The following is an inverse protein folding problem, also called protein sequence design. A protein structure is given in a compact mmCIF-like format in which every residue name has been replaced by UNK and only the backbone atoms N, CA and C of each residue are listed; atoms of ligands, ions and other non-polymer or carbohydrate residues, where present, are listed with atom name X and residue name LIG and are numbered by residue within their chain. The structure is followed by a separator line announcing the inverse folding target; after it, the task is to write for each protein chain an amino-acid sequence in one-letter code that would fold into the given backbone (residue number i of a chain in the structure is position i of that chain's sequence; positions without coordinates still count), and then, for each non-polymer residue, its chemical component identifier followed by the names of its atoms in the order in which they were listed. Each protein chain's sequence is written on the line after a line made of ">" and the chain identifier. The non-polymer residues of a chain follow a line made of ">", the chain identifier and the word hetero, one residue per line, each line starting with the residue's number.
data_IF_831639721134
#
_entry.id   IF_831639721134
#
_cell.length_a   1.000
_cell.length_b   1.000
_cell.length_c   1.000
_cell.angle_alpha   90.00
_cell.angle_beta   90.00
_cell.angle_gamma   90.00
#
_symmetry.space_group_name_H-M   'P 1'
#
loop_
_entity.id
_entity.type
_entity.pdbx_description
1 polymer ?
#
# COMPACT_ATOMS: atom_id res chain seq x y z
N UNK A 1 -14.68 -66.43 -47.27
CA UNK A 1 -15.87 -65.87 -46.97
C UNK A 1 -16.30 -65.25 -48.11
N UNK A 2 -16.75 -66.00 -49.45
CA UNK A 2 -17.57 -65.55 -50.37
C UNK A 2 -19.19 -65.32 -50.62
N UNK A 3 -19.70 -65.61 -48.98
CA UNK A 3 -21.07 -65.79 -48.82
C UNK A 3 -21.58 -64.01 -48.70
N UNK A 4 -20.48 -62.94 -47.93
CA UNK A 4 -21.26 -62.14 -47.71
C UNK A 4 -22.03 -60.96 -49.04
N UNK A 5 -20.91 -61.11 -50.14
CA UNK A 5 -20.98 -60.56 -51.05
C UNK A 5 -22.21 -61.38 -52.14
N UNK A 6 -22.24 -61.97 -51.84
CA UNK A 6 -23.47 -63.31 -52.84
C UNK A 6 -24.67 -62.68 -51.95
N UNK A 7 -24.72 -62.65 -50.87
CA UNK A 7 -26.04 -62.20 -50.09
C UNK A 7 -26.72 -61.24 -50.37
N UNK A 8 -25.30 -59.78 -50.38
CA UNK A 8 -25.71 -58.31 -50.43
C UNK A 8 -25.94 -58.02 -51.89
N UNK A 9 -25.35 -58.88 -53.01
CA UNK A 9 -25.70 -58.38 -54.64
C UNK A 9 -27.25 -59.23 -54.38
N UNK A 10 -27.71 -60.42 -53.93
CA UNK A 10 -28.89 -60.85 -54.35
C UNK A 10 -29.85 -60.46 -53.59
N UNK A 11 -30.04 -59.31 -52.96
CA UNK A 11 -31.33 -58.59 -52.37
C UNK A 11 -32.21 -57.48 -52.98
N UNK A 12 -33.38 -57.79 -52.66
CA UNK A 12 -34.12 -57.07 -53.69
C UNK A 12 -33.95 -55.30 -53.64
N UNK A 13 -32.78 -54.93 -53.16
CA UNK A 13 -32.45 -53.39 -53.53
C UNK A 13 -31.99 -52.98 -54.79
N UNK A 14 -32.24 -52.01 -55.22
CA UNK A 14 -31.67 -51.14 -56.42
C UNK A 14 -29.94 -51.16 -56.66
N UNK A 15 -29.87 -50.32 -56.05
CA UNK A 15 -28.53 -49.99 -55.36
C UNK A 15 -27.94 -50.18 -54.20
N UNK A 16 -26.89 -50.32 -54.13
CA UNK A 16 -26.11 -50.77 -52.58
C UNK A 16 -24.53 -50.84 -52.85
N UNK A 17 -24.00 -51.06 -51.56
CA UNK A 17 -22.69 -51.27 -51.35
C UNK A 17 -22.30 -52.20 -50.52
N UNK A 18 -21.25 -52.47 -50.23
CA UNK A 18 -20.68 -53.77 -49.40
C UNK A 18 -19.04 -52.98 -48.98
N UNK A 19 -19.29 -52.49 -47.60
CA UNK A 19 -17.53 -51.64 -47.07
C UNK A 19 -16.30 -52.45 -47.06
N UNK A 20 -16.66 -53.57 -47.21
CA UNK A 20 -15.61 -54.40 -47.61
C UNK A 20 -15.51 -55.48 -48.19
N UNK A 21 -14.89 -56.11 -48.79
CA UNK A 21 -15.02 -57.46 -49.77
C UNK A 21 -13.70 -57.80 -50.27
N UNK A 22 -13.47 -59.08 -50.23
CA UNK A 22 -11.89 -59.71 -50.61
C UNK A 22 -12.46 -61.07 -52.05
N UNK A 23 -11.31 -60.51 -52.40
CA UNK A 23 -12.18 -61.20 -54.09
C UNK A 23 -11.07 -62.07 -54.68
N UNK A 24 -11.21 -63.76 -54.90
CA UNK A 24 -9.98 -64.48 -54.82
C UNK A 24 -9.22 -64.45 -56.34
N UNK A 25 -10.19 -63.64 -57.35
CA UNK A 25 -9.40 -62.88 -58.32
C UNK A 25 -8.62 -61.86 -58.26
N UNK A 26 -8.31 -60.99 -57.12
CA UNK A 26 -7.47 -59.81 -57.13
C UNK A 26 -6.71 -60.09 -55.82
N UNK A 27 -6.37 -61.05 -55.33
CA UNK A 27 -5.67 -61.56 -54.13
C UNK A 27 -6.39 -60.71 -52.80
N UNK A 28 -5.40 -61.17 -51.81
CA UNK A 28 -6.20 -60.70 -50.41
C UNK A 28 -6.04 -58.84 -50.09
N UNK A 29 -6.71 -58.52 -51.16
CA UNK A 29 -6.58 -57.17 -50.52
C UNK A 29 -8.38 -56.82 -50.65
N UNK A 30 -8.25 -56.08 -49.47
CA UNK A 30 -9.92 -55.84 -49.23
C UNK A 30 -10.43 -54.64 -50.73
N UNK A 31 -11.65 -54.45 -50.77
CA UNK A 31 -12.36 -53.83 -51.79
C UNK A 31 -13.08 -52.97 -50.82
N UNK A 32 -13.80 -51.84 -51.41
CA UNK A 32 -15.18 -51.16 -51.01
C UNK A 32 -15.59 -51.59 -52.48
N UNK A 33 -17.02 -51.94 -52.53
CA UNK A 33 -17.45 -52.39 -54.16
C UNK A 33 -19.29 -52.00 -53.85
N UNK A 34 -19.41 -50.91 -54.86
CA UNK A 34 -20.79 -50.47 -54.90
C UNK A 34 -21.15 -51.32 -56.32
N UNK A 35 -22.65 -51.67 -56.66
CA UNK A 35 -23.54 -52.25 -57.08
C UNK A 35 -24.78 -51.95 -57.77
N UNK A 36 -24.97 -52.01 -58.84
CA UNK A 36 -26.40 -51.21 -59.62
C UNK A 36 -26.86 -52.24 -60.47
N UNK A 37 -28.44 -52.54 -60.93
CA UNK A 37 -29.08 -53.09 -61.82
C UNK A 37 -28.64 -52.20 -62.91
N UNK A 38 -28.75 -53.10 -64.25
CA UNK A 38 -28.78 -52.97 -65.79
C UNK A 38 -30.40 -52.41 -66.04
N UNK A 39 -31.35 -51.79 -66.27
CA UNK A 39 -32.32 -51.65 -66.14
C UNK A 39 -32.90 -52.65 -67.35
N UNK A 40 -32.55 -52.94 -68.23
CA UNK A 40 -32.99 -53.91 -69.52
C UNK A 40 -32.26 -54.99 -69.79
N UNK A 41 -31.81 -55.82 -68.75
CA UNK A 41 -31.35 -57.51 -68.40
C UNK A 41 -31.17 -57.74 -66.67
N UNK A 42 -31.16 -59.23 -66.22
CA UNK A 42 -31.11 -59.20 -64.99
C UNK A 42 -29.72 -59.36 -64.90
N UNK A 43 -28.93 -58.31 -64.96
CA UNK A 43 -27.45 -58.03 -64.62
C UNK A 43 -27.34 -57.14 -64.16
N UNK A 44 -26.25 -56.72 -62.79
CA UNK A 44 -26.11 -56.07 -62.24
C UNK A 44 -24.23 -55.28 -62.13
N UNK A 45 -24.48 -54.35 -62.37
CA UNK A 45 -22.79 -53.87 -62.43
C UNK A 45 -22.66 -53.46 -61.29
N UNK A 46 -20.75 -53.93 -60.85
CA UNK A 46 -20.21 -53.79 -59.65
C UNK A 46 -19.11 -53.20 -60.12
N UNK A 47 -18.92 -52.26 -59.22
CA UNK A 47 -17.24 -51.29 -59.28
C UNK A 47 -16.56 -51.32 -58.05
N UNK A 48 -15.43 -51.99 -58.19
CA UNK A 48 -14.20 -51.99 -56.79
C UNK A 48 -13.38 -51.04 -57.11
N UNK A 49 -13.14 -50.36 -55.64
CA UNK A 49 -11.86 -49.64 -55.41
C UNK A 49 -11.00 -50.07 -54.29
N UNK A 50 -9.89 -50.58 -54.37
CA UNK A 50 -9.19 -50.80 -53.39
C UNK A 50 -9.40 -50.19 -51.61
N UNK A 51 -9.70 -50.57 -50.68
CA UNK A 51 -9.43 -49.68 -49.31
C UNK A 51 -8.02 -49.08 -49.18
N UNK A 52 -7.46 -49.47 -49.68
CA UNK A 52 -5.88 -48.98 -49.44
C UNK A 52 -6.06 -47.31 -50.43
N UNK A 53 -6.63 -47.41 -51.39
CA UNK A 53 -6.39 -46.11 -52.41
C UNK A 53 -7.99 -45.16 -52.36
N UNK A 54 -8.84 -45.80 -52.11
CA UNK A 54 -10.53 -45.49 -51.08
C UNK A 54 -10.24 -44.20 -50.02
N UNK A 55 -9.14 -45.12 -49.08
CA UNK A 55 -8.62 -44.56 -48.06
C UNK A 55 -7.49 -43.99 -47.84
N UNK A 56 -6.65 -44.13 -48.79
CA UNK A 56 -5.41 -43.46 -48.74
C UNK A 56 -5.22 -41.99 -48.59
N UNK A 57 -6.35 -41.09 -48.93
CA UNK A 57 -6.21 -39.80 -48.49
C UNK A 57 -6.90 -39.32 -47.02
N UNK A 58 -7.52 -40.67 -46.58
CA UNK A 58 -7.70 -40.32 -44.82
C UNK A 58 -6.54 -40.69 -44.08
N UNK A 59 -5.72 -41.34 -44.36
CA UNK A 59 -4.52 -41.42 -43.94
C UNK A 59 -3.47 -40.49 -43.55
N UNK A 60 -3.47 -39.99 -44.86
CA UNK A 60 -3.15 -38.89 -45.12
C UNK A 60 -3.07 -37.60 -44.54
N UNK A 61 -4.12 -37.02 -44.05
CA UNK A 61 -5.33 -36.04 -43.56
C UNK A 61 -5.05 -36.65 -41.52
N UNK A 62 -4.83 -37.71 -41.46
CA UNK A 62 -4.82 -37.85 -39.76
C UNK A 62 -3.58 -37.80 -39.26
N UNK A 63 -2.39 -38.08 -40.36
CA UNK A 63 -1.18 -38.03 -39.66
C UNK A 63 -0.88 -36.03 -40.01
N UNK A 64 -1.53 -35.65 -40.77
CA UNK A 64 -1.43 -33.79 -40.63
C UNK A 64 -2.38 -33.43 -39.60
N UNK A 65 -3.39 -33.98 -39.19
CA UNK A 65 -3.95 -33.36 -38.03
C UNK A 65 -3.51 -33.91 -36.42
N UNK A 66 -2.59 -35.34 -36.59
CA UNK A 66 -1.43 -35.05 -35.48
C UNK A 66 -0.44 -34.63 -35.39
N UNK A 67 0.47 -34.01 -36.65
CA UNK A 67 1.09 -32.84 -36.49
C UNK A 67 0.47 -31.57 -36.24
N UNK A 68 -0.29 -31.08 -36.67
CA UNK A 68 -1.01 -29.89 -36.32
C UNK A 68 -1.30 -29.49 -34.18
N UNK A 69 -1.84 -31.13 -34.56
CA UNK A 69 -2.00 -30.95 -32.90
C UNK A 69 -0.52 -31.09 -31.65
N UNK A 70 -0.02 -31.75 -32.25
CA UNK A 70 1.42 -32.06 -31.83
C UNK A 70 1.89 -30.38 -31.57
N UNK A 71 2.34 -29.68 -32.77
CA UNK A 71 2.71 -28.31 -32.89
C UNK A 71 1.56 -27.29 -32.24
N UNK A 72 0.32 -27.97 -31.62
CA UNK A 72 -0.25 -26.55 -30.64
C UNK A 72 0.21 -26.94 -29.54
N UNK A 73 0.21 -28.39 -28.98
CA UNK A 73 0.58 -28.87 -27.20
C UNK A 73 1.82 -28.52 -27.70
N UNK A 74 2.78 -28.10 -27.95
CA UNK A 74 4.49 -28.04 -28.11
C UNK A 74 4.32 -26.43 -27.62
N UNK A 75 3.78 -25.59 -28.85
CA UNK A 75 3.63 -24.21 -28.47
C UNK A 75 2.47 -23.83 -27.32
N UNK A 76 1.75 -24.75 -26.66
CA UNK A 76 0.82 -24.12 -25.89
C UNK A 76 1.85 -24.47 -24.23
N UNK A 77 2.47 -25.40 -24.58
CA UNK A 77 3.42 -26.10 -23.67
C UNK A 77 4.89 -24.68 -23.38
N UNK A 78 5.24 -24.31 -24.46
CA UNK A 78 6.25 -23.46 -24.55
C UNK A 78 5.94 -22.03 -24.15
N UNK A 79 4.60 -21.52 -24.67
CA UNK A 79 4.16 -20.20 -23.84
C UNK A 79 3.68 -20.06 -22.53
N UNK A 80 3.63 -21.06 -21.88
CA UNK A 80 2.78 -21.83 -20.75
C UNK A 80 4.18 -21.81 -19.96
N UNK A 81 5.26 -21.97 -20.62
CA UNK A 81 6.85 -22.20 -19.87
C UNK A 81 7.52 -20.66 -19.21
N UNK A 82 6.80 -19.35 -20.51
CA UNK A 82 7.60 -18.56 -21.03
C UNK A 82 6.76 -17.34 -19.88
N UNK A 83 5.45 -17.74 -20.24
CA UNK A 83 4.53 -16.54 -19.06
C UNK A 83 4.57 -17.25 -17.54
N UNK A 84 4.66 -18.17 -17.53
CA UNK A 84 4.05 -19.03 -16.17
C UNK A 84 5.03 -18.99 -15.37
N UNK A 85 6.82 -19.21 -15.43
CA UNK A 85 7.92 -19.09 -14.63
C UNK A 85 8.50 -17.91 -14.80
N UNK A 86 8.36 -17.19 -15.53
CA UNK A 86 8.77 -15.60 -15.35
C UNK A 86 8.09 -14.34 -14.70
N UNK A 87 6.77 -14.16 -15.43
CA UNK A 87 5.88 -13.85 -14.66
C UNK A 87 5.97 -14.05 -13.23
N UNK A 88 5.82 -15.38 -12.45
CA UNK A 88 5.01 -15.91 -11.11
C UNK A 88 6.25 -15.30 -10.32
N UNK A 89 7.59 -15.82 -10.97
CA UNK A 89 8.72 -15.50 -9.79
C UNK A 89 8.95 -13.74 -9.60
N UNK A 90 8.80 -13.36 -10.95
CA UNK A 90 9.07 -11.62 -10.62
C UNK A 90 7.74 -10.77 -9.53
N UNK A 91 6.25 -11.54 -9.66
CA UNK A 91 5.71 -11.28 -8.42
C UNK A 91 5.76 -11.38 -7.06
N UNK A 92 5.93 -12.66 -7.17
CA UNK A 92 6.68 -13.31 -5.47
C UNK A 92 8.27 -12.40 -5.14
N UNK A 93 8.77 -12.15 -6.42
CA UNK A 93 9.84 -11.24 -5.67
C UNK A 93 9.40 -9.59 -5.14
N UNK A 94 8.67 -8.89 -5.68
CA UNK A 94 7.83 -8.13 -5.98
C UNK A 94 6.97 -7.96 -4.80
N UNK A 95 6.55 -9.16 -4.45
CA UNK A 95 5.51 -9.07 -3.22
C UNK A 95 6.15 -9.39 -2.33
N UNK A 96 7.62 -9.85 -2.06
CA UNK A 96 8.52 -10.42 -0.65
C UNK A 96 8.81 -9.02 -0.31
N UNK A 97 9.46 -8.07 -1.31
CA UNK A 97 9.44 -6.84 -1.25
C UNK A 97 8.86 -5.88 -0.32
N UNK A 98 7.53 -6.05 -0.50
CA UNK A 98 6.50 -5.25 -0.69
C UNK A 98 6.41 -5.60 0.91
N UNK A 99 6.36 -7.21 1.15
CA UNK A 99 6.62 -7.35 3.09
C UNK A 99 7.49 -6.83 3.51
N UNK A 100 8.31 -6.91 3.11
CA UNK A 100 9.77 -6.41 3.81
C UNK A 100 9.38 -4.97 4.08
N UNK A 101 9.18 -4.03 3.41
CA UNK A 101 8.67 -2.43 3.33
C UNK A 101 7.62 -2.19 4.35
N UNK A 102 6.52 -3.45 4.33
CA UNK A 102 5.51 -3.29 5.08
C UNK A 102 5.77 -3.81 6.66
N UNK A 103 6.61 -4.63 6.86
CA UNK A 103 7.68 -5.01 8.28
C UNK A 103 8.35 -3.69 8.71
N UNK A 104 8.23 -2.60 7.97
CA UNK A 104 9.05 -1.61 8.08
C UNK A 104 10.81 -1.20 8.21
N UNK A 105 11.27 -2.54 7.33
CA UNK A 105 12.14 -2.14 6.79
C UNK A 105 12.56 -1.43 5.14
N UNK A 106 12.38 0.06 5.71
CA UNK A 106 12.91 0.95 4.19
C UNK A 106 14.15 0.92 3.73
N UNK A 107 14.77 -0.21 3.69
CA UNK A 107 15.66 -0.25 3.55
C UNK A 107 16.59 -1.22 2.41
N UNK A 108 15.11 -1.69 1.80
CA UNK A 108 14.68 -2.78 0.92
C UNK A 108 14.57 -1.99 -0.26
N UNK A 109 15.55 -2.81 -1.60
CA UNK A 109 16.10 -1.75 -2.69
C UNK A 109 14.48 -2.30 -3.96
N UNK A 110 13.92 -1.09 -4.70
CA UNK A 110 12.72 -1.91 -5.47
C UNK A 110 13.61 -0.77 -6.79
N UNK A 111 15.17 -1.64 -7.10
CA UNK A 111 15.78 -1.55 -8.70
C UNK A 111 15.49 -2.22 -9.65
N UNK A 112 15.35 -1.79 -10.58
CA UNK A 112 15.20 -2.56 -11.87
C UNK A 112 15.47 -1.82 -12.70
N UNK A 113 16.06 -2.76 -13.63
CA UNK A 113 16.66 -2.46 -15.18
C UNK A 113 14.91 -2.78 -16.06
N UNK A 114 14.08 -3.07 -15.89
CA UNK A 114 13.41 -3.49 -16.51
C UNK A 114 12.28 -2.14 -17.16
N UNK A 115 11.93 -2.25 -18.27
CA UNK A 115 10.98 -1.64 -18.53
C UNK A 115 9.79 -1.59 -19.37
N UNK A 116 8.59 -2.13 -18.76
CA UNK A 116 7.82 -2.58 -18.78
C UNK A 116 6.95 -2.65 -17.65
N UNK A 117 6.01 -3.19 -17.71
CA UNK A 117 4.82 -2.62 -16.88
C UNK A 117 5.22 -2.77 -15.46
N UNK A 118 5.89 -4.01 -15.27
CA UNK A 118 6.18 -4.53 -13.56
C UNK A 118 7.78 -3.62 -13.44
N UNK A 119 8.73 -3.22 -14.25
CA UNK A 119 9.27 -1.76 -14.25
C UNK A 119 8.58 -0.65 -13.66
N UNK A 120 7.30 -0.40 -14.08
CA UNK A 120 6.73 0.46 -13.79
C UNK A 120 6.03 0.14 -12.03
N UNK A 121 5.61 -0.73 -11.84
CA UNK A 121 5.42 -1.13 -10.80
C UNK A 121 6.76 -1.48 -9.65
N UNK A 122 7.71 -1.77 -9.82
CA UNK A 122 8.61 -1.18 -8.94
C UNK A 122 8.93 0.07 -8.91
N UNK A 123 8.79 1.08 -9.73
CA UNK A 123 8.96 2.91 -9.27
C UNK A 123 8.27 3.00 -8.90
N UNK A 124 6.64 2.46 -8.80
CA UNK A 124 5.89 3.12 -7.74
C UNK A 124 6.12 2.83 -6.66
N UNK A 125 6.66 1.62 -5.82
CA UNK A 125 6.93 1.17 -4.58
C UNK A 125 8.07 1.85 -4.23
N UNK A 126 9.09 2.04 -4.95
CA UNK A 126 10.30 2.92 -4.59
C UNK A 126 9.94 3.90 -4.27
N UNK A 127 8.63 4.90 -5.16
CA UNK A 127 8.29 6.02 -4.74
C UNK A 127 7.40 6.10 -3.46
N UNK A 128 6.71 5.07 -3.13
CA UNK A 128 6.08 4.63 -1.55
C UNK A 128 6.88 4.74 -1.01
N UNK A 129 8.42 3.67 -0.53
CA UNK A 129 9.22 3.51 0.11
C UNK A 129 9.55 4.87 0.21
N UNK A 130 10.41 5.67 -0.45
CA UNK A 130 11.17 7.07 0.03
C UNK A 130 10.06 8.08 -0.05
N UNK A 131 8.49 8.12 -0.07
CA UNK A 131 7.43 9.12 0.64
C UNK A 131 7.40 8.63 2.24
N UNK A 132 7.42 7.24 2.73
CA UNK A 132 7.27 6.80 3.76
C UNK A 132 8.27 7.28 4.67
N UNK A 133 9.92 7.30 4.01
CA UNK A 133 11.16 7.40 4.93
C UNK A 133 10.90 8.88 5.02
N UNK A 134 10.11 9.95 3.94
CA UNK A 134 10.26 11.23 4.35
C UNK A 134 8.89 11.59 5.23
N UNK A 135 7.83 11.02 5.90
CA UNK A 135 7.40 11.18 5.99
C UNK A 135 7.79 10.95 8.28
N UNK A 136 8.11 9.83 7.67
CA UNK A 136 8.89 9.43 9.45
C UNK A 136 9.95 10.65 9.98
N UNK A 137 10.66 10.89 8.65
CA UNK A 137 11.89 11.87 9.48
C UNK A 137 11.04 13.67 9.73
N UNK A 138 10.00 13.93 8.86
CA UNK A 138 9.36 14.82 9.21
C UNK A 138 8.64 14.54 10.78
N UNK A 139 7.93 13.51 10.76
CA UNK A 139 7.06 13.33 12.25
C UNK A 139 7.55 13.56 13.41
N UNK A 140 9.39 13.03 12.93
CA UNK A 140 10.67 12.58 14.09
C UNK A 140 10.83 14.07 14.61
N UNK A 141 11.14 15.11 13.04
CA UNK A 141 11.55 16.46 13.77
C UNK A 141 10.44 17.05 14.16
N UNK A 142 9.00 16.95 13.78
CA UNK A 142 8.17 17.59 14.24
C UNK A 142 8.14 17.85 15.95
N UNK A 143 7.52 15.58 16.68
CA UNK A 143 8.05 15.58 17.43
C UNK A 143 9.05 16.19 18.08
N UNK A 144 10.22 16.26 17.77
CA UNK A 144 11.53 17.20 18.74
C UNK A 144 11.33 18.69 19.16
N UNK A 145 10.55 18.95 18.02
CA UNK A 145 10.38 20.44 18.53
C UNK A 145 9.30 20.76 19.23
N UNK A 146 8.13 19.52 19.31
CA UNK A 146 7.02 19.82 20.10
C UNK A 146 7.56 19.39 21.47
N UNK A 147 8.62 18.16 21.96
CA UNK A 147 9.29 17.94 23.10
C UNK A 147 9.68 19.24 23.59
N UNK A 148 10.96 19.88 22.67
CA UNK A 148 11.70 20.83 23.11
C UNK A 148 10.90 22.17 23.58
N UNK A 149 9.63 22.89 22.61
CA UNK A 149 8.61 23.62 23.05
C UNK A 149 8.10 23.42 24.53
N UNK A 150 7.51 21.86 24.59
CA UNK A 150 7.25 22.05 25.82
C UNK A 150 7.96 21.64 26.98
N UNK A 151 9.27 21.36 26.90
CA UNK A 151 10.54 21.77 28.37
C UNK A 151 10.24 23.20 28.25
N UNK A 152 10.48 24.11 27.47
CA UNK A 152 10.83 25.67 27.41
C UNK A 152 9.68 25.83 28.23
N UNK A 153 7.92 25.76 27.49
CA UNK A 153 6.98 25.93 28.88
C UNK A 153 7.01 26.17 30.10
N UNK A 154 6.92 24.11 30.01
CA UNK A 154 7.55 23.84 31.18
C UNK A 154 8.40 24.30 31.94
N UNK A 155 9.57 24.70 31.98
CA UNK A 155 10.56 25.44 32.83
C UNK A 155 10.22 26.83 33.02
N UNK A 156 9.40 27.79 31.41
CA UNK A 156 8.51 29.06 31.74
C UNK A 156 7.83 29.42 32.81
N UNK A 157 6.97 28.13 33.21
CA UNK A 157 6.12 27.90 33.77
C UNK A 157 6.69 28.02 35.33
N UNK A 158 7.53 27.43 35.57
CA UNK A 158 8.24 27.34 37.15
C UNK A 158 8.80 28.37 37.36
N UNK A 159 9.71 28.85 36.21
CA UNK A 159 10.17 30.42 36.78
C UNK A 159 8.90 31.48 37.47
N UNK A 160 8.15 31.23 36.60
CA UNK A 160 7.04 32.29 36.88
C UNK A 160 6.33 32.03 38.00
N UNK A 161 5.97 30.82 38.28
CA UNK A 161 5.70 30.09 39.90
C UNK A 161 6.81 30.59 40.47
N UNK A 162 8.06 30.27 40.46
CA UNK A 162 8.72 30.53 41.58
C UNK A 162 8.95 31.90 42.14
N UNK A 163 8.98 33.14 40.83
CA UNK A 163 8.28 34.55 40.62
C UNK A 163 7.04 35.04 41.87
N UNK A 164 6.19 34.47 41.45
CA UNK A 164 4.57 34.61 42.13
C UNK A 164 5.34 34.56 43.46
N UNK A 165 5.89 33.17 43.90
CA UNK A 165 5.79 32.92 45.47
C UNK A 165 6.76 33.90 46.18
N UNK A 166 8.01 34.29 45.83
CA UNK A 166 8.90 35.26 46.12
C UNK A 166 8.04 36.86 46.18
N UNK A 167 7.17 37.10 44.89
CA UNK A 167 6.70 38.18 45.37
C UNK A 167 5.08 38.50 46.41
N UNK A 168 4.69 36.89 47.05
CA UNK A 168 3.26 36.89 47.90
C UNK A 168 4.66 36.74 48.54
N UNK A 169 5.44 36.58 49.28
CA UNK A 169 6.39 36.99 50.69
C UNK A 169 6.45 38.07 51.12
N UNK A 170 7.06 38.68 50.06
CA UNK A 170 6.99 40.32 49.95
C UNK A 170 5.38 40.92 50.23
N UNK A 171 5.05 40.76 49.76
CA UNK A 171 3.12 41.29 49.75
C UNK A 171 3.19 41.05 51.44
N UNK A 172 3.81 39.44 51.91
CA UNK A 172 2.99 39.03 53.24
C UNK A 172 3.91 39.65 54.34
N UNK A 173 4.83 40.24 54.09
CA UNK A 173 6.36 40.98 54.97
C UNK A 173 5.33 42.17 55.28
N UNK A 174 4.68 42.61 53.85
CA UNK A 174 4.80 44.51 54.08
C UNK A 174 2.89 44.16 55.11
N UNK A 175 2.07 42.88 54.50
CA UNK A 175 0.98 43.24 55.07
C UNK A 175 1.36 42.87 56.54
N UNK A 176 2.20 42.33 57.29
CA UNK A 176 2.60 42.03 58.97
C UNK A 176 3.19 43.52 59.46
N UNK A 177 3.40 44.32 58.82
CA UNK A 177 3.69 45.62 59.18
C UNK A 177 4.89 46.04 58.37
N UNK A 178 5.64 45.56 57.45
CA UNK A 178 7.12 45.78 57.11
C UNK A 178 6.87 46.99 55.61
N UNK A 179 6.61 48.12 56.05
CA UNK A 179 6.45 49.22 54.62
C UNK A 179 7.36 49.16 54.00
N UNK A 180 9.11 48.73 54.41
CA UNK A 180 10.01 49.41 53.74
C UNK A 180 10.35 47.75 52.93
N UNK A 181 9.49 46.61 52.96
CA UNK A 181 9.74 45.45 51.61
C UNK A 181 9.16 45.96 50.29
N UNK A 182 9.87 45.96 49.30
CA UNK A 182 9.79 46.08 47.89
C UNK A 182 10.59 44.99 47.22
N UNK A 183 9.35 44.83 46.16
CA UNK A 183 9.35 43.24 44.72
C UNK A 183 10.32 44.39 43.96
N UNK A 184 11.93 43.36 43.76
CA UNK A 184 12.59 43.39 42.90
C UNK A 184 12.22 42.52 41.96
N UNK A 185 12.08 43.44 40.56
CA UNK A 185 12.01 41.96 39.27
C UNK A 185 13.29 42.45 38.22
N UNK A 186 13.58 40.80 37.86
CA UNK A 186 15.16 41.04 36.98
C UNK A 186 14.57 41.51 35.43
N UNK A 187 15.13 41.81 35.09
CA UNK A 187 15.44 42.45 33.46
C UNK A 187 14.99 41.47 32.39
N UNK A 188 14.78 40.10 32.86
CA UNK A 188 14.41 38.66 32.20
C UNK A 188 13.64 38.34 32.66
N UNK A 189 12.28 38.72 33.52
CA UNK A 189 11.56 38.32 33.69
C UNK A 189 10.13 39.24 33.04
N UNK A 190 8.72 38.49 32.93
CA UNK A 190 8.05 38.80 32.56
C UNK A 190 7.49 40.18 32.17
N UNK A 191 7.12 41.09 31.51
CA UNK A 191 6.72 42.16 31.36
C UNK A 191 5.59 42.33 32.50
N UNK A 192 4.72 41.59 32.59
CA UNK A 192 3.92 41.35 33.54
C UNK A 192 4.39 41.89 35.15
N UNK A 193 5.40 40.85 35.47
CA UNK A 193 5.50 40.17 36.33
C UNK A 193 6.40 42.29 36.68
N UNK A 194 7.23 42.67 35.78
CA UNK A 194 7.52 43.75 35.80
C UNK A 194 6.70 44.74 36.35
N UNK A 195 5.84 45.47 35.62
CA UNK A 195 5.10 46.13 35.09
C UNK A 195 4.43 46.15 37.62
N UNK A 196 3.95 44.62 37.71
CA UNK A 196 3.28 44.39 39.21
C UNK A 196 4.24 44.84 40.26
N UNK A 197 5.47 44.47 39.97
CA UNK A 197 6.66 45.11 41.04
C UNK A 197 6.63 46.54 41.16
N UNK A 198 6.82 47.21 40.47
CA UNK A 198 6.68 48.61 39.66
C UNK A 198 5.76 49.18 40.79
N UNK A 199 4.27 49.19 40.22
CA UNK A 199 2.92 49.35 40.74
C UNK A 199 3.07 48.99 41.98
N UNK A 200 3.46 47.82 42.59
CA UNK A 200 3.32 47.33 44.31
C UNK A 200 4.44 48.83 44.91
N UNK A 201 5.74 49.01 44.15
CA UNK A 201 6.33 49.74 44.99
C UNK A 201 5.98 51.09 44.69
N UNK A 202 5.80 51.62 44.05
CA UNK A 202 4.68 52.91 44.20
C UNK A 202 3.77 53.01 44.99
N UNK A 203 2.76 51.80 45.17
CA UNK A 203 2.04 52.27 46.25
C UNK A 203 2.48 52.00 47.72
N UNK A 204 3.95 51.62 47.70
CA UNK A 204 4.59 51.31 49.05
C UNK A 204 5.30 52.56 49.38
N UNK A 205 5.74 53.45 48.52
CA UNK A 205 6.24 54.74 48.87
C UNK A 205 5.20 55.50 48.80
N UNK A 206 4.22 55.91 48.54
CA UNK A 206 2.74 56.75 48.73
C UNK A 206 2.51 56.26 50.45
N UNK A 207 2.33 54.58 50.70
CA UNK A 207 2.06 54.56 52.17
C UNK A 207 3.27 55.05 52.85
N UNK A 208 4.37 54.77 52.44
CA UNK A 208 5.66 55.23 53.80
C UNK A 208 5.45 57.08 53.82
N UNK A 209 5.02 57.29 52.89
CA UNK A 209 4.92 59.03 52.73
C UNK A 209 4.01 59.07 53.64
N UNK A 210 2.53 58.58 53.31
CA UNK A 210 1.68 59.42 54.25
C UNK A 210 1.69 58.73 55.77
N UNK A 211 2.55 57.97 56.18
CA UNK A 211 2.68 57.55 57.29
C UNK A 211 3.88 58.49 58.06
N UNK A 212 4.48 58.77 57.39
CA UNK A 212 5.66 59.78 57.78
C UNK A 212 5.01 61.53 57.91
N UNK A 213 3.67 61.58 57.24
CA UNK A 213 3.18 62.51 57.11
C UNK A 213 2.28 62.58 58.74
N UNK A 214 1.78 61.41 58.69
CA UNK A 214 0.51 61.07 60.27
C UNK A 214 1.78 61.67 61.44
N UNK A 215 2.93 61.04 61.25
CA UNK A 215 3.89 60.90 62.30
C UNK A 215 4.34 62.47 62.65
N UNK A 216 4.59 63.17 61.16
CA UNK A 216 5.12 64.86 61.66
C UNK A 216 3.83 65.34 62.19
N UNK A 217 2.66 65.04 61.81
CA UNK A 217 1.66 65.78 62.44
C UNK A 217 1.22 65.42 63.97
N UNK A 218 1.34 64.22 64.29
CA UNK A 218 1.47 63.79 65.64
C UNK A 218 2.76 64.49 66.60
N UNK A 219 3.79 64.82 65.88
CA UNK A 219 4.94 65.38 66.56
C UNK A 219 4.47 66.99 66.61
N UNK A 220 3.97 67.13 65.92
CA UNK A 220 3.32 68.98 65.77
C UNK A 220 2.19 69.09 67.16
N UNK A 221 1.49 68.37 67.35
CA UNK A 221 0.14 68.11 67.94
C UNK A 221 0.96 67.80 69.77
N UNK A 222 1.82 67.31 69.86
CA UNK A 222 2.18 66.79 71.31
C UNK A 222 3.41 68.15 71.71
N UNK A 223 3.76 68.81 70.54
CA UNK A 223 4.71 69.78 71.21
C UNK A 223 4.15 70.85 71.46
N UNK A 224 2.73 71.21 70.52
CA UNK A 224 1.95 72.50 70.74
C UNK A 224 1.06 71.84 71.88
N UNK A 225 0.44 71.02 72.33
CA UNK A 225 0.12 70.06 73.93
C UNK A 225 0.95 70.34 74.91
N UNK A 226 2.18 70.45 74.97
CA UNK A 226 3.18 71.10 76.35
C UNK A 226 2.87 72.45 76.56
N UNK A 227 2.93 73.20 75.03
CA UNK A 227 2.76 74.48 75.39
C UNK A 227 1.72 75.06 75.81
N UNK A 228 0.48 74.43 75.95
CA UNK A 228 -0.78 74.52 76.44
C UNK A 228 -0.88 73.99 78.23
N UNK A 229 0.05 73.46 78.61
CA UNK A 229 0.38 72.73 79.92
C UNK A 229 1.14 73.65 81.05
N UNK A 230 1.91 74.35 80.21
CA UNK A 230 2.61 75.37 81.34
C UNK A 230 1.61 76.79 81.32
#
# INVERSE_FOLDING_TARGET
>A
YAGEVGDALLGESAIGHVSSATFEFAGDAQYFVAYAPVSSEDWRVAVHVPLSEAYALSGMIGRNLLLIVGVAVVGLGLLGTTLGRGTVIELNRLSGRARSLESGDLDVSFDTDRRDEFGDLYGAFSTMRDSLREQIRSAETQRERAETAKAESEAFAERLESRAAAFGEKMDDCADGDLTARLDAADDDPEALREIAAGFNDAMDELETAIAEVDAFAATVAEESEAVSD
#
